data_IF_086957518518
#
_entry.id   IF_086957518518
#
_cell.length_a   1.000
_cell.length_b   1.000
_cell.length_c   1.000
_cell.angle_alpha   90.00
_cell.angle_beta   90.00
_cell.angle_gamma   90.00
#
_symmetry.space_group_name_H-M   'P 1'
#
loop_
_entity.id
_entity.type
_entity.pdbx_description
1 polymer ?
#
# COMPACT_ATOMS: atom_id res chain seq x y z
N UNK A 1 12.87 -10.23 -19.24
CA UNK A 1 11.92 -11.05 -18.74
C UNK A 1 10.91 -10.93 -19.52
N UNK A 2 10.72 -11.68 -20.73
CA UNK A 2 9.59 -11.46 -21.96
C UNK A 2 8.75 -12.46 -21.90
N UNK A 3 7.52 -12.65 -21.50
CA UNK A 3 6.33 -13.86 -21.58
C UNK A 3 5.49 -13.42 -22.65
N UNK A 4 5.37 -14.49 -23.35
CA UNK A 4 3.94 -14.01 -24.65
C UNK A 4 3.90 -15.87 -24.39
N UNK A 5 2.20 -15.85 -24.61
CA UNK A 5 1.34 -16.76 -23.64
C UNK A 5 1.32 -16.92 -25.12
N UNK A 6 1.45 -18.51 -26.22
CA UNK A 6 1.44 -18.86 -27.03
C UNK A 6 -0.15 -19.92 -26.81
N UNK A 7 -1.42 -20.14 -27.54
CA UNK A 7 -2.06 -20.81 -27.56
C UNK A 7 -1.86 -22.25 -27.84
N UNK A 8 -1.86 -23.71 -26.72
CA UNK A 8 -1.82 -24.84 -27.15
C UNK A 8 -2.85 -25.21 -27.53
N UNK A 9 -3.46 -26.21 -28.38
CA UNK A 9 -4.14 -26.95 -28.64
C UNK A 9 -5.02 -27.96 -27.63
N UNK A 10 -6.83 -28.11 -28.45
CA UNK A 10 -7.79 -28.76 -27.48
C UNK A 10 -6.74 -30.15 -28.11
N UNK A 11 -7.40 -31.26 -26.99
CA UNK A 11 -6.57 -32.28 -27.03
C UNK A 11 -7.82 -33.42 -25.80
N UNK A 12 -9.01 -33.84 -26.63
CA UNK A 12 -9.80 -34.47 -25.92
C UNK A 12 -9.50 -35.63 -25.31
N UNK A 13 -9.51 -35.83 -24.18
CA UNK A 13 -9.44 -37.14 -23.48
C UNK A 13 -10.51 -38.11 -22.33
N UNK A 14 -10.86 -39.13 -22.82
CA UNK A 14 -12.13 -40.09 -22.35
C UNK A 14 -11.92 -39.94 -21.14
N UNK A 15 -12.78 -39.63 -20.29
CA UNK A 15 -13.25 -39.52 -19.19
C UNK A 15 -12.89 -40.95 -18.26
N UNK A 16 -12.29 -41.26 -16.77
CA UNK A 16 -12.75 -42.86 -16.38
C UNK A 16 -13.70 -42.35 -15.62
N UNK A 17 -14.80 -43.33 -15.33
CA UNK A 17 -15.82 -43.10 -14.38
C UNK A 17 -15.15 -43.62 -12.85
N UNK A 18 -14.69 -43.32 -12.00
CA UNK A 18 -14.52 -43.35 -10.85
C UNK A 18 -16.16 -43.71 -9.91
N UNK A 19 -16.66 -44.37 -9.37
CA UNK A 19 -17.15 -44.52 -8.17
C UNK A 19 -16.80 -44.15 -6.86
N UNK A 20 -17.49 -42.81 -6.28
CA UNK A 20 -16.94 -42.57 -5.02
C UNK A 20 -18.17 -42.49 -3.96
N UNK A 21 -17.90 -43.47 -3.57
CA UNK A 21 -18.79 -44.01 -1.73
C UNK A 21 -18.38 -42.39 -0.66
N UNK A 22 -19.74 -41.59 -0.77
CA UNK A 22 -20.03 -40.40 0.03
C UNK A 22 -19.97 -40.90 1.46
N UNK A 23 -18.88 -41.06 2.14
CA UNK A 23 -18.79 -40.64 3.67
C UNK A 23 -19.13 -39.62 4.37
N UNK A 24 -20.12 -38.75 4.90
CA UNK A 24 -20.62 -37.93 5.54
C UNK A 24 -20.15 -37.46 6.52
N UNK A 25 -18.46 -37.15 6.73
CA UNK A 25 -17.97 -36.53 8.27
C UNK A 25 -18.74 -35.46 8.37
N UNK A 26 -19.20 -35.44 9.24
CA UNK A 26 -19.76 -34.09 10.12
C UNK A 26 -18.32 -33.53 10.98
N UNK A 27 -17.30 -32.98 10.15
CA UNK A 27 -16.20 -31.78 10.29
C UNK A 27 -16.59 -30.69 11.15
N UNK A 28 -16.63 -30.30 12.33
CA UNK A 28 -16.31 -28.81 13.36
C UNK A 28 -15.33 -28.26 12.72
N UNK A 29 -16.23 -27.19 12.37
CA UNK A 29 -15.62 -26.07 11.46
C UNK A 29 -14.59 -24.91 12.43
N UNK A 30 -13.65 -25.64 11.83
CA UNK A 30 -12.34 -24.77 12.60
C UNK A 30 -12.56 -23.07 12.75
N UNK A 31 -12.85 -22.71 14.44
CA UNK A 31 -12.45 -21.08 14.49
C UNK A 31 -11.09 -21.42 14.23
N UNK A 32 -11.41 -20.07 12.79
CA UNK A 32 -10.26 -19.72 12.35
C UNK A 32 -9.69 -18.39 13.47
N UNK A 33 -8.73 -18.45 14.37
CA UNK A 33 -8.48 -17.48 15.04
C UNK A 33 -7.77 -16.33 14.35
N UNK A 34 -8.77 -14.90 14.83
CA UNK A 34 -8.59 -13.85 13.43
C UNK A 34 -6.70 -13.37 13.79
N UNK A 35 -5.92 -13.45 12.39
CA UNK A 35 -4.84 -13.17 13.31
C UNK A 35 -4.66 -11.85 13.64
N UNK A 36 -3.83 -11.52 15.08
CA UNK A 36 -3.45 -10.41 15.31
C UNK A 36 -3.38 -9.17 14.42
N UNK A 37 -4.13 -7.66 15.45
CA UNK A 37 -4.25 -6.94 14.59
C UNK A 37 -2.70 -6.12 14.27
N UNK A 38 -1.92 -6.20 12.96
CA UNK A 38 -0.80 -5.41 13.07
C UNK A 38 -0.65 -4.27 12.26
N UNK A 39 -2.22 -3.91 12.36
CA UNK A 39 -2.46 -2.01 12.04
C UNK A 39 -1.49 -1.98 10.71
N UNK A 40 -1.42 -2.70 9.59
CA UNK A 40 -1.15 -3.08 8.11
C UNK A 40 -1.51 -3.76 7.17
N UNK A 41 -2.17 -2.63 6.20
CA UNK A 41 -2.51 -3.36 5.02
C UNK A 41 -2.53 -4.79 4.52
N UNK A 42 -3.04 -5.85 4.25
CA UNK A 42 -2.80 -6.82 3.57
C UNK A 42 -3.96 -7.53 2.41
N UNK A 43 -3.13 -8.45 1.66
CA UNK A 43 -3.42 -8.66 0.66
C UNK A 43 -5.11 -10.06 0.50
N UNK A 44 -5.67 -10.19 0.37
CA UNK A 44 -6.87 -11.25 0.77
C UNK A 44 -7.47 -11.63 -0.58
N UNK A 45 -6.89 -13.14 -1.20
CA UNK A 45 -7.30 -12.79 -2.66
C UNK A 45 -7.33 -11.80 -3.80
N UNK A 46 -8.16 -11.34 -4.34
CA UNK A 46 -8.20 -10.12 -5.09
C UNK A 46 -8.71 -8.95 -4.44
N UNK A 47 -8.51 -8.60 -3.26
CA UNK A 47 -9.16 -7.55 -2.16
C UNK A 47 -7.85 -7.37 -1.24
N UNK A 48 -8.10 -5.91 -0.74
CA UNK A 48 -7.55 -6.08 0.96
C UNK A 48 -8.01 -6.13 1.86
N UNK A 49 -7.07 -6.26 3.43
CA UNK A 49 -8.04 -6.12 4.56
C UNK A 49 -7.05 -5.00 5.49
N UNK A 50 -7.58 -4.91 6.39
CA UNK A 50 -7.23 -4.11 7.30
C UNK A 50 -7.96 -4.52 8.83
N UNK A 51 -6.48 -4.64 9.70
CA UNK A 51 -7.26 -5.66 10.70
C UNK A 51 -7.94 -6.82 10.98
N UNK A 52 -7.94 -7.56 9.64
CA UNK A 52 -9.09 -8.79 9.06
C UNK A 52 -10.39 -8.17 8.65
N UNK A 53 -10.76 -6.87 8.50
CA UNK A 53 -11.76 -6.45 7.74
C UNK A 53 -11.21 -6.11 6.62
N UNK A 54 -12.44 -5.88 5.72
CA UNK A 54 -12.13 -5.68 4.13
C UNK A 54 -11.60 -4.20 4.08
N UNK A 55 -10.72 -4.21 3.41
CA UNK A 55 -10.42 -2.63 3.43
C UNK A 55 -10.69 -1.99 1.88
N UNK A 56 -11.51 -1.35 1.26
CA UNK A 56 -11.39 -0.64 0.16
C UNK A 56 -10.78 0.48 0.26
N UNK A 57 -9.76 0.66 -1.09
CA UNK A 57 -9.19 1.60 -1.52
C UNK A 57 -9.58 2.34 -2.22
N UNK A 58 -10.31 3.97 -1.08
CA UNK A 58 -10.63 4.64 -2.28
C UNK A 58 -9.65 6.22 -2.09
N UNK A 59 -9.25 6.47 -2.72
CA UNK A 59 -7.97 7.16 -2.56
C UNK A 59 -7.95 8.39 -3.36
N UNK A 60 -6.66 9.37 -3.37
CA UNK A 60 -6.54 10.69 -4.60
C UNK A 60 -4.54 10.72 -4.17
N UNK A 61 -4.25 11.24 -4.94
CA UNK A 61 -2.49 11.20 -5.18
C UNK A 61 -2.55 12.66 -4.50
N UNK A 62 -1.76 13.15 -3.59
CA UNK A 62 -1.09 14.71 -3.08
C UNK A 62 0.48 14.28 -2.96
N UNK A 63 0.84 14.42 -4.29
CA UNK A 63 2.21 14.22 -4.12
C UNK A 63 2.84 15.30 -3.89
N UNK A 64 2.11 16.26 -3.65
CA UNK A 64 3.14 17.83 -2.79
C UNK A 64 3.01 17.90 -1.20
N UNK A 65 2.55 17.12 -0.59
CA UNK A 65 2.22 17.47 0.68
C UNK A 65 3.61 17.39 1.62
N UNK A 66 4.23 16.43 1.17
CA UNK A 66 5.78 16.07 1.71
C UNK A 66 6.96 17.30 1.32
N UNK A 67 6.47 17.92 0.16
CA UNK A 67 7.34 18.24 -0.70
C UNK A 67 7.95 19.85 -0.38
N UNK A 68 7.21 20.44 0.01
CA UNK A 68 7.32 22.17 0.49
C UNK A 68 7.23 22.92 1.58
N UNK A 69 7.45 22.57 2.54
CA UNK A 69 7.87 22.95 3.60
C UNK A 69 6.21 22.98 4.79
N UNK A 70 5.36 22.71 4.39
CA UNK A 70 3.70 22.66 4.88
C UNK A 70 4.22 22.75 6.26
N UNK A 71 3.20 23.27 7.04
CA UNK A 71 2.84 23.33 8.64
C UNK A 71 2.27 21.73 8.50
N UNK A 72 2.57 21.35 9.74
CA UNK A 72 1.78 20.16 10.29
C UNK A 72 0.27 20.16 10.36
N UNK A 73 -0.33 21.53 10.71
CA UNK A 73 -1.54 22.10 10.53
C UNK A 73 -1.78 21.95 9.40
N UNK A 74 -1.43 22.09 7.92
CA UNK A 74 -1.95 22.33 6.95
C UNK A 74 -1.92 20.37 6.29
N UNK A 75 -0.83 20.33 6.57
CA UNK A 75 -0.84 18.56 6.44
C UNK A 75 -1.91 17.69 6.64
N UNK A 76 -2.30 18.12 8.37
CA UNK A 76 -3.82 17.49 9.33
C UNK A 76 -4.87 18.01 8.45
N UNK A 77 -4.70 19.28 7.99
CA UNK A 77 -6.30 19.85 7.55
C UNK A 77 -6.55 18.75 6.04
N UNK A 78 -5.23 18.84 5.12
CA UNK A 78 -5.42 17.92 3.80
C UNK A 78 -5.43 16.06 4.26
N UNK A 79 -5.38 15.75 5.43
CA UNK A 79 -5.77 14.67 5.34
C UNK A 79 -7.18 13.99 6.37
N UNK A 80 -7.77 15.27 6.95
CA UNK A 80 -8.82 15.19 7.54
C UNK A 80 -10.35 15.79 6.53
N UNK A 81 -9.32 16.76 5.12
CA UNK A 81 -10.34 16.50 4.21
C UNK A 81 -10.92 15.34 3.21
N UNK A 82 -9.62 14.93 2.90
CA UNK A 82 -9.60 13.40 2.13
C UNK A 82 -10.10 12.52 2.97
N UNK A 83 -10.31 12.33 4.01
CA UNK A 83 -10.86 11.36 5.18
C UNK A 83 -12.57 11.50 5.00
N UNK A 84 -12.81 13.04 5.34
CA UNK A 84 -13.83 13.52 4.74
C UNK A 84 -15.00 13.83 3.87
N UNK A 85 -14.13 13.04 3.15
CA UNK A 85 -14.61 12.96 1.45
C UNK A 85 -14.54 11.36 1.17
N UNK A 86 -14.46 10.33 2.45
CA UNK A 86 -14.40 9.30 2.17
C UNK A 86 -13.24 8.76 1.61
N UNK A 87 -11.68 8.83 1.68
CA UNK A 87 -10.79 8.47 1.33
C UNK A 87 -10.30 7.77 2.43
N UNK A 88 -10.01 6.48 1.95
CA UNK A 88 -9.05 5.28 2.63
C UNK A 88 -7.71 5.73 2.50
N UNK A 89 -7.44 5.85 1.57
CA UNK A 89 -5.86 5.97 1.02
C UNK A 89 -4.82 7.27 0.08
N UNK A 90 -4.21 7.38 0.59
CA UNK A 90 -3.47 8.67 -0.22
C UNK A 90 -2.12 8.03 -0.68
N UNK A 91 -1.74 8.70 -2.16
CA UNK A 91 -0.29 8.18 -2.53
C UNK A 91 0.43 9.95 -2.63
N UNK A 92 1.51 9.68 -2.26
CA UNK A 92 2.46 10.80 -2.00
C UNK A 92 3.84 10.57 -2.17
N UNK A 93 4.62 11.48 -2.75
CA UNK A 93 5.46 11.42 -2.78
C UNK A 93 6.82 10.98 -1.73
N UNK A 94 7.76 9.57 -2.06
CA UNK A 94 8.11 9.35 -0.97
C UNK A 94 9.54 10.11 -1.38
N UNK A 95 9.89 10.98 -2.08
CA UNK A 95 10.56 11.01 -3.09
C UNK A 95 11.33 12.29 -3.12
N UNK A 96 12.49 13.01 -3.44
CA UNK A 96 12.59 14.87 -3.57
C UNK A 96 13.93 14.83 -4.05
N UNK A 97 14.41 14.54 -5.41
CA UNK A 97 15.58 14.20 -5.63
C UNK A 97 16.65 16.23 -6.15
N UNK A 98 17.69 16.11 -5.65
CA UNK A 98 18.26 17.30 -6.18
C UNK A 98 20.11 17.25 -6.39
N UNK A 99 20.35 17.82 -7.38
CA UNK A 99 22.07 17.90 -8.14
C UNK A 99 22.40 18.80 -7.11
N UNK A 100 21.58 20.25 -6.65
CA UNK A 100 21.98 21.34 -5.92
C UNK A 100 21.17 21.52 -4.85
N UNK A 101 21.56 21.46 -3.57
CA UNK A 101 20.65 21.34 -2.31
C UNK A 101 20.43 23.23 -2.18
N UNK A 102 18.98 22.89 -2.56
CA UNK A 102 17.80 23.86 -2.38
C UNK A 102 16.90 24.13 -1.47
N UNK A 103 16.28 24.57 -0.35
CA UNK A 103 15.06 24.42 0.47
C UNK A 103 15.18 22.97 0.90
N UNK A 104 13.50 22.46 0.55
CA UNK A 104 13.57 20.89 1.28
C UNK A 104 13.42 20.20 -0.27
N UNK A 105 14.22 18.98 0.98
CA UNK A 105 14.92 17.95 -0.50
C UNK A 105 15.55 16.54 0.68
N UNK A 106 14.86 15.54 -0.06
CA UNK A 106 15.77 14.17 0.75
C UNK A 106 16.67 13.73 0.39
N UNK A 107 16.85 13.79 -0.79
CA UNK A 107 18.06 13.23 -1.37
C UNK A 107 19.23 14.00 -2.31
N UNK A 108 20.19 14.11 -2.25
CA UNK A 108 21.22 15.25 -3.01
C UNK A 108 21.81 14.29 -3.81
N UNK A 109 22.51 14.51 -5.12
CA UNK A 109 23.12 13.72 -5.77
C UNK A 109 24.55 14.68 -6.18
N UNK A 110 25.89 14.22 -5.64
CA UNK A 110 26.96 14.89 -6.55
C UNK A 110 27.42 13.81 -7.31
N UNK A 111 27.15 13.66 -8.66
CA UNK A 111 27.54 13.09 -9.64
C UNK A 111 27.30 11.90 -9.04
N UNK A 112 27.92 10.40 -9.12
CA UNK A 112 26.72 9.69 -8.65
C UNK A 112 27.08 8.98 -7.45
N UNK A 113 27.39 9.94 -6.66
CA UNK A 113 27.04 9.91 -5.03
C UNK A 113 26.11 10.53 -4.06
N UNK A 114 25.12 9.57 -3.97
CA UNK A 114 23.74 9.92 -3.08
C UNK A 114 24.13 10.50 -1.39
N UNK A 115 23.56 11.74 -1.37
CA UNK A 115 23.33 11.91 0.29
C UNK A 115 22.10 11.94 0.70
N UNK A 116 21.66 11.13 1.58
CA UNK A 116 20.42 11.65 2.40
C UNK A 116 20.40 12.66 3.33
N UNK A 117 18.85 13.38 3.59
CA UNK A 117 18.67 14.32 4.00
C UNK A 117 17.91 14.03 4.85
N UNK A 118 18.52 13.73 6.09
CA UNK A 118 17.11 13.29 7.55
C UNK A 118 17.41 14.67 8.45
N UNK A 119 17.35 15.90 7.70
CA UNK A 119 17.25 16.65 8.49
C UNK A 119 16.11 17.12 8.76
N UNK A 120 15.44 18.14 9.22
CA UNK A 120 13.88 19.25 9.12
C UNK A 120 13.75 19.42 8.01
N UNK A 121 14.45 19.31 7.09
CA UNK A 121 14.39 20.21 5.51
C UNK A 121 13.99 18.64 4.72
N UNK A 122 14.16 17.65 5.09
CA UNK A 122 14.54 16.14 4.35
C UNK A 122 13.46 15.29 5.33
N UNK A 123 13.58 13.76 5.60
CA UNK A 123 13.00 13.06 5.57
C UNK A 123 11.77 13.58 7.18
N UNK A 124 13.04 14.41 8.26
CA UNK A 124 11.42 14.20 8.71
C UNK A 124 10.25 15.25 8.97
N UNK A 125 10.72 16.29 7.62
CA UNK A 125 9.13 16.69 7.09
C UNK A 125 8.54 14.98 6.55
N UNK A 126 8.85 14.31 6.22
CA UNK A 126 7.93 13.50 5.70
C UNK A 126 7.48 12.45 6.58
N UNK A 127 8.50 12.45 8.10
CA UNK A 127 7.27 11.73 9.27
C UNK A 127 6.30 12.56 9.28
N UNK A 128 6.44 13.84 9.45
CA UNK A 128 5.11 14.84 9.60
C UNK A 128 3.93 14.07 8.95
N UNK A 129 4.06 14.05 7.64
CA UNK A 129 3.35 13.49 6.74
C UNK A 129 2.55 12.07 7.23
N UNK A 130 3.48 11.26 7.79
CA UNK A 130 3.06 9.98 8.09
C UNK A 130 2.43 9.92 9.32
N UNK A 131 2.52 11.07 10.40
CA UNK A 131 2.32 11.05 11.94
C UNK A 131 0.87 11.96 11.35
N UNK A 132 0.50 12.75 10.39
CA UNK A 132 -0.84 13.49 9.84
C UNK A 132 -1.52 12.45 9.81
N UNK A 133 -0.85 11.43 8.52
CA UNK A 133 -2.07 10.59 8.18
C UNK A 133 -2.44 9.37 9.07
N UNK A 134 -1.64 9.38 10.05
CA UNK A 134 -1.89 8.71 11.17
C UNK A 134 -3.16 8.82 11.85
N UNK A 135 -3.42 10.54 12.22
CA UNK A 135 -4.12 10.95 13.11
C UNK A 135 -5.38 11.11 12.39
N UNK A 136 -5.80 11.06 11.21
CA UNK A 136 -6.79 11.40 10.62
C UNK A 136 -7.61 10.16 9.55
#
# INVERSE_FOLDING_TARGET
WYWQCLPGATVTSPLPTTTHSTTSSSGTTPTVSQPASTGFVKVSGTGFTLNGQKYTVVGGNSYWVGLTGLSTTSMNKAFADIAAAGGTTVRTWGFNEVTSPNGDYYQSWSGSSPTVNTGSTGLLNFDNVVAAAKAN
#
